data_IF_750607116954
#
_entry.id   IF_750607116954
#
_cell.length_a   1.000
_cell.length_b   1.000
_cell.length_c   1.000
_cell.angle_alpha   90.00
_cell.angle_beta   90.00
_cell.angle_gamma   90.00
#
_symmetry.space_group_name_H-M   'P 1'
#
loop_
_entity.id
_entity.type
_entity.pdbx_description
1 polymer ?
#
# COMPACT_ATOMS: atom_id res chain seq x y z
N UNK A 1 19.72 -8.05 -12.81
CA UNK A 1 20.34 -6.65 -12.42
C UNK A 1 20.09 -6.48 -10.83
N UNK A 2 20.80 -5.89 -10.53
CA UNK A 2 21.19 -5.89 -9.26
C UNK A 2 20.82 -4.49 -8.46
N UNK A 3 19.69 -4.79 -7.51
CA UNK A 3 19.01 -3.86 -6.76
C UNK A 3 19.73 -3.64 -5.34
N UNK A 4 19.76 -2.56 -4.73
CA UNK A 4 19.64 -2.10 -3.17
C UNK A 4 18.36 -1.76 -2.62
N UNK A 5 17.64 -2.83 -1.66
CA UNK A 5 16.61 -2.68 -1.00
C UNK A 5 16.64 -1.84 0.42
N UNK A 6 16.54 -0.85 0.47
CA UNK A 6 16.56 -0.34 2.08
C UNK A 6 15.58 -0.21 2.64
N UNK A 7 15.27 -0.94 3.92
CA UNK A 7 13.72 -0.99 4.29
C UNK A 7 13.99 -1.10 5.85
N UNK A 8 12.78 -0.97 6.24
CA UNK A 8 13.16 -1.20 7.99
C UNK A 8 13.09 -2.63 8.76
N UNK A 9 13.90 -2.91 9.54
CA UNK A 9 13.75 -3.44 10.24
C UNK A 9 13.08 -4.29 10.82
N UNK A 10 11.66 -3.46 11.50
CA UNK A 10 10.72 -3.40 12.20
C UNK A 10 9.72 -2.98 11.00
N UNK A 11 9.62 -3.30 9.49
CA UNK A 11 8.89 -2.74 8.88
C UNK A 11 7.40 -3.38 9.29
N UNK A 12 6.00 -2.62 9.04
CA UNK A 12 4.85 -3.06 9.56
C UNK A 12 3.92 -2.32 7.79
N UNK A 13 3.48 -2.69 7.02
CA UNK A 13 2.91 -4.42 7.19
C UNK A 13 4.40 -5.23 6.99
N UNK A 14 5.09 -6.38 7.46
CA UNK A 14 5.91 -7.11 6.93
C UNK A 14 6.19 -7.39 5.19
N UNK A 15 7.06 -7.31 4.83
CA UNK A 15 7.38 -7.20 3.61
C UNK A 15 8.63 -8.54 3.00
N UNK A 16 8.89 -9.06 4.18
CA UNK A 16 10.08 -10.05 3.99
C UNK A 16 9.62 -11.40 3.09
N UNK A 17 8.37 -11.54 2.85
CA UNK A 17 7.75 -12.39 2.10
C UNK A 17 7.89 -12.07 0.41
N UNK A 18 7.67 -10.48 0.30
CA UNK A 18 7.54 -9.91 -0.90
C UNK A 18 8.81 -9.76 -1.79
N UNK A 19 9.79 -9.69 -0.60
CA UNK A 19 11.71 -9.64 -0.77
C UNK A 19 12.14 -10.74 -1.17
N UNK A 20 11.59 -11.76 -0.84
CA UNK A 20 11.70 -13.31 -0.57
C UNK A 20 11.53 -13.63 -2.04
N UNK A 21 10.33 -13.13 -2.19
CA UNK A 21 10.11 -13.24 -3.91
C UNK A 21 10.80 -12.75 -4.96
N UNK A 22 10.77 -11.50 -4.41
CA UNK A 22 11.54 -10.67 -5.60
C UNK A 22 13.04 -11.16 -5.79
N UNK A 23 13.38 -11.38 -4.60
CA UNK A 23 15.37 -11.85 -4.98
C UNK A 23 15.12 -13.43 -6.11
N UNK A 24 14.21 -13.72 -6.11
CA UNK A 24 14.18 -15.12 -6.89
C UNK A 24 14.22 -14.47 -8.45
N UNK A 25 14.19 -13.18 -8.54
CA UNK A 25 14.03 -12.68 -10.61
C UNK A 25 14.91 -11.73 -10.37
N UNK A 26 15.84 -10.86 -9.48
CA UNK A 26 16.62 -10.63 -9.32
C UNK A 26 17.59 -9.80 -7.95
N UNK A 27 18.81 -9.93 -8.57
CA UNK A 27 19.84 -9.70 -7.34
C UNK A 27 19.39 -8.98 -6.30
N UNK A 28 19.46 -9.26 -5.72
CA UNK A 28 18.96 -8.11 -4.18
C UNK A 28 19.64 -8.23 -3.09
N UNK A 29 20.37 -7.05 -2.40
CA UNK A 29 21.15 -6.93 -1.47
C UNK A 29 19.76 -5.89 -0.59
N UNK A 30 19.61 -6.83 0.32
CA UNK A 30 18.64 -6.24 1.26
C UNK A 30 19.24 -5.54 2.95
N UNK A 31 18.97 -4.23 2.91
CA UNK A 31 19.49 -3.61 4.24
C UNK A 31 18.37 -3.15 4.81
N UNK A 32 18.26 -4.60 6.06
CA UNK A 32 17.36 -3.95 7.03
C UNK A 32 18.03 -2.93 8.33
N UNK A 33 17.38 -1.68 8.23
CA UNK A 33 17.88 -0.58 9.08
C UNK A 33 16.45 -0.34 9.90
N UNK A 34 17.39 0.26 10.99
CA UNK A 34 17.00 0.70 12.39
C UNK A 34 16.43 2.02 12.48
N UNK A 35 15.97 2.31 13.41
CA UNK A 35 15.35 4.10 13.45
C UNK A 35 16.08 5.08 13.25
N UNK A 36 17.46 4.74 13.94
CA UNK A 36 18.22 5.57 13.63
C UNK A 36 18.89 5.39 12.83
N UNK A 37 19.28 4.56 11.53
CA UNK A 37 20.16 4.36 10.71
C UNK A 37 19.25 4.85 9.33
N UNK A 38 17.64 4.64 9.61
CA UNK A 38 16.61 5.41 8.61
C UNK A 38 16.55 7.17 8.67
N UNK A 39 17.45 7.14 9.83
CA UNK A 39 17.41 9.39 10.07
C UNK A 39 18.72 9.38 9.32
N UNK A 40 19.57 8.77 9.04
CA UNK A 40 20.54 8.99 8.60
C UNK A 40 21.41 8.16 7.80
N UNK A 41 20.20 7.90 6.51
CA UNK A 41 21.18 6.88 5.25
C UNK A 41 22.48 7.20 4.71
N UNK A 42 22.34 8.17 4.50
CA UNK A 42 24.42 8.61 4.15
C UNK A 42 25.43 8.36 5.22
N UNK A 43 24.78 8.13 6.68
CA UNK A 43 25.89 7.39 7.83
C UNK A 43 25.63 5.59 7.43
N UNK A 44 24.33 5.37 7.16
CA UNK A 44 24.20 3.99 7.22
C UNK A 44 24.69 3.04 6.04
N UNK A 45 24.46 3.95 4.47
CA UNK A 45 25.22 3.20 3.62
C UNK A 45 26.49 3.90 3.64
N UNK A 46 27.32 4.37 4.16
CA UNK A 46 28.83 4.79 4.35
C UNK A 46 29.27 3.20 4.18
N UNK A 47 30.22 3.01 3.24
CA UNK A 47 31.05 2.11 2.57
C UNK A 47 30.48 1.19 1.82
N UNK A 48 29.05 1.65 1.61
CA UNK A 48 28.24 1.09 0.53
C UNK A 48 28.78 1.88 -0.68
N UNK A 49 29.27 0.53 -1.96
CA UNK A 49 29.48 1.00 -3.38
C UNK A 49 27.99 0.99 -3.93
N UNK A 50 27.33 1.68 -3.54
CA UNK A 50 26.05 2.86 -4.27
C UNK A 50 26.14 2.21 -5.99
N UNK A 51 27.16 2.48 -6.50
CA UNK A 51 27.50 2.31 -7.67
C UNK A 51 27.22 1.12 -8.61
N UNK A 52 27.36 0.09 -8.20
CA UNK A 52 26.90 -1.10 -8.76
C UNK A 52 26.05 -1.61 -8.37
N UNK A 53 24.93 -0.71 -8.19
CA UNK A 53 23.19 -1.61 -8.39
C UNK A 53 22.59 -0.36 -9.43
N UNK A 54 22.03 -0.77 -10.03
CA UNK A 54 21.45 -0.46 -11.59
C UNK A 54 19.70 0.51 -10.24
N UNK A 55 19.37 -0.18 -9.39
CA UNK A 55 18.50 0.66 -8.93
C UNK A 55 18.57 0.27 -7.32
N UNK A 56 18.39 1.22 -6.51
CA UNK A 56 18.08 1.18 -5.22
C UNK A 56 17.05 1.72 -4.59
N UNK A 57 16.04 0.43 -3.99
CA UNK A 57 14.59 0.80 -3.63
C UNK A 57 14.60 1.16 -2.27
N UNK A 58 13.69 2.35 -1.85
CA UNK A 58 13.69 2.96 -0.85
C UNK A 58 12.18 2.55 0.06
N UNK A 59 12.25 1.83 0.46
CA UNK A 59 10.99 1.34 1.27
C UNK A 59 10.77 1.58 2.83
N UNK A 60 11.50 2.85 3.58
CA UNK A 60 11.59 3.22 4.58
C UNK A 60 10.19 4.44 4.89
N UNK A 61 10.19 4.35 6.17
CA UNK A 61 8.42 5.72 6.32
C UNK A 61 9.03 7.01 5.82
N UNK A 62 8.40 7.59 5.48
CA UNK A 62 8.60 9.01 4.30
C UNK A 62 9.24 9.87 5.82
N UNK A 63 8.85 9.77 6.79
CA UNK A 63 8.94 10.85 8.01
C UNK A 63 10.72 10.55 8.35
N UNK A 64 11.04 9.64 7.75
CA UNK A 64 12.26 9.39 8.09
C UNK A 64 13.22 9.89 6.54
N UNK A 65 12.68 10.01 5.79
CA UNK A 65 13.89 10.38 4.81
C UNK A 65 13.49 12.16 4.79
N UNK A 66 12.19 12.85 4.77
CA UNK A 66 12.09 13.89 4.58
C UNK A 66 12.74 15.22 4.51
N UNK A 67 13.96 14.71 5.69
CA UNK A 67 14.63 15.78 5.61
C UNK A 67 16.25 15.61 4.90
N UNK A 68 16.25 14.26 4.60
CA UNK A 68 17.57 13.50 3.60
C UNK A 68 17.65 13.69 2.66
N UNK A 69 16.89 14.56 1.67
CA UNK A 69 16.47 15.04 0.07
C UNK A 69 17.89 15.37 -0.43
N UNK A 70 18.53 15.95 0.35
CA UNK A 70 20.21 16.52 -0.31
C UNK A 70 21.22 14.85 -0.54
N UNK A 71 21.14 14.16 0.14
CA UNK A 71 22.00 12.55 0.18
C UNK A 71 21.15 12.05 -1.03
N UNK A 72 19.65 12.25 -0.82
CA UNK A 72 18.81 11.39 -1.77
C UNK A 72 18.91 12.03 -3.19
N UNK A 73 19.01 12.94 -3.74
CA UNK A 73 19.09 13.52 -5.28
C UNK A 73 20.68 13.63 -5.41
N UNK A 74 21.79 13.31 -4.50
CA UNK A 74 22.75 12.61 -5.14
C UNK A 74 23.03 11.12 -5.93
N UNK A 75 22.12 10.34 -5.65
CA UNK A 75 22.02 9.32 -6.15
C UNK A 75 21.31 8.84 -7.41
N UNK A 76 21.45 7.48 -8.03
CA UNK A 76 21.00 7.73 -9.55
C UNK A 76 19.96 5.94 -8.85
N UNK A 77 19.24 5.99 -10.21
CA UNK A 77 17.97 4.79 -10.05
C UNK A 77 17.34 4.48 -8.86
N UNK A 78 17.24 5.50 -8.13
CA UNK A 78 16.17 5.86 -7.17
C UNK A 78 14.78 5.64 -7.23
N UNK A 79 14.21 4.36 -6.47
CA UNK A 79 12.96 4.14 -6.21
C UNK A 79 12.25 3.88 -5.28
N UNK A 80 11.10 4.74 -4.63
CA UNK A 80 10.36 5.30 -3.47
C UNK A 80 9.05 3.65 -3.93
N UNK A 81 9.30 3.12 -2.74
CA UNK A 81 7.90 2.31 -2.16
C UNK A 81 7.20 2.70 -1.46
N UNK A 82 6.32 3.49 -1.20
CA UNK A 82 5.52 4.52 -0.71
C UNK A 82 3.70 3.70 -0.27
N UNK A 83 3.29 3.18 0.38
CA UNK A 83 2.11 3.08 0.82
C UNK A 83 1.48 4.11 1.52
N UNK A 84 1.63 5.05 1.96
CA UNK A 84 1.03 6.47 2.96
C UNK A 84 0.63 7.96 2.39
N UNK A 85 1.42 7.43 1.08
CA UNK A 85 1.11 8.61 0.18
C UNK A 85 -0.29 9.47 -0.19
N UNK A 86 -1.28 8.50 0.25
CA UNK A 86 -2.39 9.10 0.07
C UNK A 86 -2.69 10.55 1.01
N UNK A 87 -2.09 10.24 1.89
CA UNK A 87 -1.98 11.73 2.73
C UNK A 87 -1.86 12.80 2.04
N UNK A 88 -0.91 12.64 1.05
CA UNK A 88 -0.98 13.89 0.12
C UNK A 88 -1.92 14.82 -0.33
N UNK A 89 -3.24 14.22 -0.32
CA UNK A 89 -4.10 15.36 -1.02
C UNK A 89 -5.51 15.00 -0.31
N UNK A 90 -4.89 14.52 1.08
CA UNK A 90 -6.28 14.91 2.60
C UNK A 90 -5.93 16.24 2.94
N UNK A 91 -6.97 16.63 2.76
CA UNK A 91 -6.62 18.83 3.08
C UNK A 91 -6.54 18.09 4.63
N UNK A 92 -7.37 17.85 5.60
CA UNK A 92 -6.96 17.05 7.17
C UNK A 92 -5.46 16.88 7.42
N UNK A 93 -4.87 16.42 6.81
CA UNK A 93 -3.75 15.85 6.46
C UNK A 93 -2.26 16.22 7.16
N UNK A 94 -1.78 16.32 8.48
CA UNK A 94 -0.40 17.03 8.38
C UNK A 94 0.31 16.61 7.16
N UNK A 95 0.32 15.90 6.82
CA UNK A 95 1.33 15.62 5.20
C UNK A 95 0.61 16.10 3.80
N UNK A 96 -0.48 17.14 4.00
CA UNK A 96 -1.14 18.07 2.55
C UNK A 96 0.17 18.28 1.88
N UNK A 97 0.36 17.67 0.69
CA UNK A 97 0.97 18.38 -0.19
C UNK A 97 3.19 18.21 0.52
N UNK A 98 3.07 17.77 0.94
CA UNK A 98 4.72 16.84 1.84
C UNK A 98 5.05 16.06 0.84
N UNK A 99 4.62 15.09 0.02
CA UNK A 99 4.82 14.04 -1.20
C UNK A 99 5.07 15.04 -2.07
N UNK A 100 4.20 15.78 -2.89
CA UNK A 100 4.67 16.21 -4.34
C UNK A 100 5.82 17.22 -4.02
N UNK A 101 6.04 18.25 -2.75
CA UNK A 101 7.14 19.20 -2.67
C UNK A 101 8.10 18.26 -2.42
N UNK A 102 8.29 16.81 -1.70
CA UNK A 102 9.77 15.90 -1.48
C UNK A 102 10.03 15.35 -2.80
N UNK A 103 9.26 15.27 -3.82
CA UNK A 103 9.75 14.06 -4.77
C UNK A 103 10.00 15.42 -5.95
N UNK A 104 9.40 16.50 -6.21
CA UNK A 104 9.69 17.51 -7.25
C UNK A 104 11.14 18.37 -6.97
N UNK A 105 11.43 17.66 -5.51
CA UNK A 105 12.96 18.40 -5.21
C UNK A 105 13.81 17.29 -5.46
N UNK A 106 13.50 16.25 -5.84
CA UNK A 106 14.56 15.20 -6.10
C UNK A 106 14.87 15.18 -7.54
N UNK A 107 16.14 14.87 -8.14
CA UNK A 107 16.65 14.70 -9.10
C UNK A 107 15.78 14.38 -10.38
N UNK A 108 15.58 12.42 -10.26
CA UNK A 108 14.72 11.67 -11.08
C UNK A 108 13.99 10.75 -10.46
N UNK A 109 13.15 10.92 -9.40
CA UNK A 109 12.90 9.89 -8.73
C UNK A 109 11.73 9.04 -9.11
N UNK A 110 11.65 7.97 -9.34
CA UNK A 110 10.55 6.94 -9.45
C UNK A 110 9.97 6.39 -8.65
N UNK A 111 8.55 6.76 -8.07
CA UNK A 111 7.42 6.20 -7.31
C UNK A 111 6.61 5.38 -7.30
N UNK A 112 6.49 4.51 -6.77
CA UNK A 112 5.62 3.60 -6.76
C UNK A 112 4.85 3.47 -5.77
N UNK A 113 3.80 4.05 -5.72
CA UNK A 113 2.39 4.23 -4.64
C UNK A 113 1.46 3.49 -5.18
N UNK A 114 0.50 3.07 -3.50
CA UNK A 114 -0.56 2.18 -3.60
C UNK A 114 -1.63 2.46 -4.02
N UNK A 115 -2.37 3.87 -4.81
CA UNK A 115 -3.58 4.00 -5.37
C UNK A 115 -3.20 4.57 -6.36
N UNK A 116 -4.32 4.19 -7.07
CA UNK A 116 -4.35 4.63 -8.88
C UNK A 116 -4.41 5.76 -9.34
N UNK A 117 -5.26 6.68 -8.62
CA UNK A 117 -5.67 8.12 -8.67
C UNK A 117 -4.11 8.92 -8.24
N UNK A 118 -4.12 8.89 -7.04
CA UNK A 118 -2.69 9.24 -6.63
C UNK A 118 -0.69 9.26 -7.59
N UNK A 119 -1.09 7.98 -8.26
CA UNK A 119 0.07 7.73 -9.19
C UNK A 119 -0.41 9.17 -10.14
N UNK A 120 -1.74 8.87 -10.81
CA UNK A 120 -1.95 9.99 -11.81
C UNK A 120 -1.69 11.25 -11.16
N UNK A 121 -2.47 11.32 -10.47
CA UNK A 121 -1.71 12.79 -9.51
C UNK A 121 -0.29 13.20 -9.88
N UNK A 122 0.30 12.69 -9.12
CA UNK A 122 2.18 12.66 -8.95
C UNK A 122 2.31 12.63 -10.60
N UNK A 123 1.83 11.82 -11.56
CA UNK A 123 2.39 11.98 -12.69
C UNK A 123 2.43 13.46 -13.56
N UNK A 124 0.88 13.82 -13.40
CA UNK A 124 0.24 15.06 -13.39
C UNK A 124 1.18 16.14 -12.68
N UNK A 125 1.93 16.08 -11.82
CA UNK A 125 3.01 17.11 -11.34
C UNK A 125 4.17 16.78 -11.80
N UNK A 126 4.56 15.75 -13.11
CA UNK A 126 5.90 15.59 -13.28
C UNK A 126 6.87 14.51 -12.66
N UNK A 127 6.13 13.93 -11.77
CA UNK A 127 6.46 12.16 -11.25
C UNK A 127 6.88 11.64 -11.96
N UNK A 128 8.09 10.77 -11.68
CA UNK A 128 7.65 9.47 -12.98
C UNK A 128 7.05 8.39 -11.44
N UNK A 129 5.52 8.12 -11.35
CA UNK A 129 4.99 7.73 -10.66
C UNK A 129 4.21 6.36 -11.09
N UNK A 130 4.24 4.82 -10.22
CA UNK A 130 3.26 3.90 -11.43
C UNK A 130 2.60 3.58 -10.00
N UNK A 131 1.12 2.93 -10.14
CA UNK A 131 0.29 1.91 -9.29
C UNK A 131 0.98 0.66 -9.32
N UNK A 132 1.04 0.22 -7.88
CA UNK A 132 0.89 -1.01 -7.55
C UNK A 132 0.28 -1.20 -5.93
N UNK A 133 -0.60 -1.19 -6.11
CA UNK A 133 -2.23 -1.47 -5.26
C UNK A 133 -1.78 -2.55 -3.86
N UNK A 134 -2.07 -2.46 -2.64
CA UNK A 134 -1.59 -3.06 -2.01
C UNK A 134 -2.09 -4.26 -2.00
N UNK A 135 -1.39 -5.43 -1.21
CA UNK A 135 -1.66 -7.17 -1.19
C UNK A 135 -1.32 -7.36 0.27
N UNK A 136 -0.94 -8.83 0.12
CA UNK A 136 -1.51 -9.22 1.14
C UNK A 136 -0.07 -10.85 1.19
N UNK A 137 -0.06 -10.79 2.80
CA UNK A 137 1.19 -12.36 2.68
C UNK A 137 0.33 -13.40 2.35
N UNK A 138 0.19 -14.19 1.54
CA UNK A 138 -0.07 -15.49 1.58
C UNK A 138 0.25 -16.45 2.24
N UNK A 139 1.10 -16.71 3.17
CA UNK A 139 2.37 -17.53 4.07
C UNK A 139 1.70 -17.27 5.05
N UNK A 140 0.80 -16.00 5.44
CA UNK A 140 0.78 -15.40 6.61
C UNK A 140 -0.87 -15.42 7.03
N UNK A 141 -1.74 -15.35 5.92
CA UNK A 141 -3.14 -15.32 5.78
C UNK A 141 -3.70 -15.94 4.84
N UNK A 142 -4.64 -16.48 5.16
CA UNK A 142 -5.66 -17.57 4.47
C UNK A 142 -6.79 -18.07 5.28
N UNK A 143 -7.61 -18.24 4.40
CA UNK A 143 -9.03 -19.18 4.69
C UNK A 143 -8.53 -20.27 5.51
N UNK A 144 -9.35 -20.37 6.49
CA UNK A 144 -9.36 -21.95 7.84
C UNK A 144 -10.54 -22.53 7.42
N UNK A 145 -10.96 -24.10 7.70
CA UNK A 145 -11.91 -24.53 7.12
C UNK A 145 -12.36 -24.16 8.62
N UNK A 146 -13.38 -23.35 8.79
CA UNK A 146 -13.96 -23.29 10.09
C UNK A 146 -15.41 -22.31 10.27
N UNK A 147 -16.27 -22.18 11.23
CA UNK A 147 -17.57 -21.92 11.24
C UNK A 147 -16.70 -20.22 11.63
N UNK A 148 -17.55 -19.42 11.02
CA UNK A 148 -17.50 -18.01 10.82
C UNK A 148 -18.53 -17.42 11.69
N UNK A 149 -18.68 -17.16 12.85
CA UNK A 149 -19.31 -16.59 14.28
C UNK A 149 -19.67 -15.05 14.13
N UNK A 150 -18.69 -14.57 13.75
CA UNK A 150 -19.03 -12.86 13.30
C UNK A 150 -19.98 -12.52 12.45
N UNK A 151 -20.80 -11.92 12.37
CA UNK A 151 -21.56 -11.71 11.28
C UNK A 151 -20.98 -10.60 10.03
N UNK A 152 -20.97 -9.34 10.89
CA UNK A 152 -20.38 -8.20 10.55
C UNK A 152 -19.17 -7.89 11.05
N UNK A 153 -17.95 -7.55 11.16
CA UNK A 153 -16.63 -6.91 11.25
C UNK A 153 -15.81 -6.13 10.76
N UNK A 154 -15.22 -5.23 12.09
CA UNK A 154 -13.90 -4.43 10.95
C UNK A 154 -12.97 -4.50 12.07
N UNK A 155 -11.57 -4.70 11.61
CA UNK A 155 -10.41 -5.05 12.36
C UNK A 155 -9.88 -3.95 11.92
N UNK A 156 -9.61 -2.44 13.48
CA UNK A 156 -8.71 -1.33 13.04
C UNK A 156 -9.08 -0.48 13.90
N UNK A 157 -7.85 0.47 13.76
CA UNK A 157 -8.01 1.90 14.67
C UNK A 157 -9.21 2.84 14.36
N UNK A 158 -10.36 2.69 14.91
CA UNK A 158 -11.43 3.78 14.28
C UNK A 158 -11.05 5.24 14.80
N UNK A 159 -10.31 5.88 15.33
CA UNK A 159 -9.83 6.84 15.79
C UNK A 159 -8.16 7.40 15.47
N UNK A 160 -8.98 8.28 14.69
CA UNK A 160 -7.71 9.52 13.95
C UNK A 160 -8.73 10.54 13.29
N UNK A 161 -7.71 11.43 13.94
CA UNK A 161 -8.48 12.92 13.08
C UNK A 161 -8.50 12.58 11.49
N UNK A 162 -7.61 12.23 10.42
CA UNK A 162 -7.83 11.93 9.14
C UNK A 162 -8.53 10.72 9.34
N UNK A 163 -9.57 9.95 9.92
CA UNK A 163 -10.50 9.44 9.59
C UNK A 163 -11.89 9.79 10.45
N UNK A 164 -12.41 10.97 10.68
CA UNK A 164 -13.31 11.48 10.86
C UNK A 164 -14.66 10.36 10.37
N UNK A 165 -14.66 10.48 9.10
CA UNK A 165 -15.49 9.85 8.15
C UNK A 165 -15.99 8.37 8.32
N UNK A 166 -14.82 7.89 8.10
CA UNK A 166 -15.01 6.29 8.71
C UNK A 166 -15.49 6.08 10.08
N UNK A 167 -14.78 6.83 11.15
CA UNK A 167 -15.81 6.74 12.32
C UNK A 167 -17.19 7.06 12.49
N UNK A 168 -17.58 8.07 12.00
CA UNK A 168 -18.95 8.40 11.60
C UNK A 168 -19.30 6.99 10.91
N UNK A 169 -19.16 6.90 9.30
CA UNK A 169 -19.92 5.66 8.81
C UNK A 169 -19.60 4.48 9.61
N UNK A 170 -18.88 3.93 10.67
CA UNK A 170 -18.75 2.97 11.40
C UNK A 170 -19.85 2.70 12.49
N UNK A 171 -19.60 3.96 13.00
CA UNK A 171 -19.80 4.42 14.40
C UNK A 171 -21.80 3.91 14.25
N UNK A 172 -22.29 4.90 13.27
CA UNK A 172 -23.97 4.89 12.56
C UNK A 172 -24.02 3.61 12.22
N UNK A 173 -23.75 2.47 11.63
CA UNK A 173 -23.83 1.43 11.03
C UNK A 173 -23.66 0.54 12.50
N UNK A 174 -22.71 0.30 13.35
CA UNK A 174 -22.53 -0.14 14.50
C UNK A 174 -23.77 0.37 15.62
N UNK A 175 -24.57 1.17 15.48
CA UNK A 175 -26.30 1.96 16.10
C UNK A 175 -27.15 1.25 15.53
N UNK A 176 -26.77 0.65 14.69
CA UNK A 176 -28.32 0.10 13.79
C UNK A 176 -28.16 -1.59 13.10
N UNK A 177 -26.56 -2.09 12.89
CA UNK A 177 -26.42 -3.37 12.88
C UNK A 177 -25.33 -3.76 13.82
N UNK A 178 -25.20 -5.45 14.02
CA UNK A 178 -24.77 -6.26 14.67
C UNK A 178 -22.97 -6.39 14.19
N UNK A 179 -22.33 -4.59 13.94
CA UNK A 179 -21.02 -4.53 13.67
C UNK A 179 -20.04 -4.64 14.83
N UNK A 180 -19.24 -5.76 14.72
CA UNK A 180 -18.35 -5.98 15.42
C UNK A 180 -16.94 -4.89 15.53
N UNK A 181 -16.35 -3.99 16.21
CA UNK A 181 -15.34 -3.04 15.89
C UNK A 181 -14.30 -3.71 16.76
N UNK A 182 -13.48 -4.35 15.91
CA UNK A 182 -11.86 -4.78 16.69
C UNK A 182 -10.76 -4.78 16.74
N UNK A 183 -10.12 -5.20 17.68
CA UNK A 183 -9.00 -4.63 17.91
C UNK A 183 -7.93 -6.35 17.71
N UNK A 184 -7.05 -6.30 17.23
CA UNK A 184 -5.87 -7.97 17.53
C UNK A 184 -4.27 -7.17 16.90
N UNK A 185 -3.70 -8.20 18.08
CA UNK A 185 -2.21 -7.97 17.25
C UNK A 185 -2.33 -8.64 16.33
N UNK A 186 -0.94 -7.81 15.32
CA UNK A 186 -0.53 -8.82 13.87
C UNK A 186 0.09 -10.19 14.38
N UNK A 187 0.24 -10.67 13.32
CA UNK A 187 0.23 -12.11 13.29
C UNK A 187 -0.96 -13.43 13.35
N UNK A 188 -0.72 -14.01 13.97
CA UNK A 188 -1.82 -15.04 13.97
C UNK A 188 -3.16 -14.56 14.46
N UNK A 189 -3.05 -14.00 16.31
CA UNK A 189 -4.28 -13.28 16.31
C UNK A 189 -5.00 -12.87 15.38
N UNK A 190 -4.48 -12.35 14.15
CA UNK A 190 -5.75 -10.98 13.11
C UNK A 190 -5.70 -11.81 12.26
N UNK A 191 -5.18 -13.22 11.67
CA UNK A 191 -5.49 -14.15 10.64
C UNK A 191 -6.92 -15.12 11.30
N UNK A 192 -6.74 -15.66 12.88
CA UNK A 192 -7.65 -16.06 13.11
C UNK A 192 -8.90 -15.17 13.30
N UNK A 193 -8.79 -13.90 13.81
CA UNK A 193 -9.85 -13.02 13.89
C UNK A 193 -10.37 -12.84 12.47
N UNK A 194 -9.93 -12.40 11.32
CA UNK A 194 -10.55 -12.75 10.31
C UNK A 194 -11.35 -13.75 9.65
N UNK A 195 -10.86 -14.66 10.11
CA UNK A 195 -11.47 -15.99 9.80
C UNK A 195 -12.60 -16.68 10.39
N UNK A 196 -12.91 -15.80 12.00
CA UNK A 196 -14.16 -15.37 12.59
C UNK A 196 -15.50 -15.17 12.04
N UNK A 197 -15.13 -14.00 10.81
CA UNK A 197 -15.77 -13.08 10.25
C UNK A 197 -15.76 -13.22 8.51
N UNK A 198 -17.25 -13.36 8.73
CA UNK A 198 -18.30 -13.21 7.72
C UNK A 198 -18.42 -12.40 6.54
N UNK A 199 -18.48 -11.06 6.85
CA UNK A 199 -18.56 -10.20 6.21
C UNK A 199 -17.81 -8.78 6.74
N UNK A 200 -16.58 -8.56 5.58
CA UNK A 200 -15.47 -7.55 6.16
C UNK A 200 -16.50 -6.20 5.99
N UNK A 201 -16.42 -5.14 6.94
CA UNK A 201 -16.88 -3.96 6.26
C UNK A 201 -15.97 -2.40 6.43
N UNK A 202 -15.61 -2.25 5.30
CA UNK A 202 -14.43 -1.63 4.58
C UNK A 202 -14.94 -0.08 4.57
N UNK A 203 -13.74 0.33 5.37
CA UNK A 203 -14.58 2.08 5.48
C UNK A 203 -13.32 3.11 5.73
N UNK A 204 -12.94 3.01 4.25
CA UNK A 204 -11.62 3.53 3.31
C UNK A 204 -12.14 4.95 2.91
N UNK A 205 -13.12 5.54 3.74
CA UNK A 205 -13.91 6.75 2.96
C UNK A 205 -12.82 7.90 2.86
N UNK A 206 -12.72 8.78 1.62
CA UNK A 206 -11.80 9.64 1.33
C UNK A 206 -10.50 9.19 1.03
N UNK A 207 -10.25 8.11 1.23
CA UNK A 207 -8.53 7.67 0.94
C UNK A 207 -8.33 7.63 -0.74
N UNK A 208 -8.79 7.48 -1.39
CA UNK A 208 -8.56 7.45 -3.10
C UNK A 208 -7.63 6.01 -3.28
N UNK A 209 -7.59 5.18 -2.05
CA UNK A 209 -7.18 3.94 -2.05
C UNK A 209 -7.51 2.85 -1.42
N UNK A 210 -7.53 1.80 -1.65
CA UNK A 210 -8.25 0.30 -0.80
C UNK A 210 -6.43 -0.16 -0.14
N UNK A 211 -6.81 -0.08 1.78
CA UNK A 211 -5.89 -0.51 2.24
C UNK A 211 -5.49 -2.32 2.20
N UNK A 212 -4.88 -2.38 2.49
CA UNK A 212 -4.11 -3.70 2.83
C UNK A 212 -5.14 -4.83 3.52
N UNK A 213 -5.93 -4.49 4.20
CA UNK A 213 -7.04 -5.22 5.34
C UNK A 213 -7.91 -5.67 4.21
N UNK A 214 -8.36 -4.79 3.23
CA UNK A 214 -9.62 -5.61 2.36
C UNK A 214 -9.12 -6.20 1.96
N UNK A 215 -7.62 -6.95 0.87
CA UNK A 215 -7.36 -7.99 0.68
C UNK A 215 -6.99 -8.84 1.45
N UNK A 216 -6.34 -8.58 2.78
CA UNK A 216 -6.19 -9.70 4.02
C UNK A 216 -7.23 -10.25 4.14
N UNK A 217 -8.52 -9.58 4.31
CA UNK A 217 -10.04 -10.01 4.67
C UNK A 217 -10.46 -11.14 3.41
N UNK A 218 -10.84 -10.52 2.42
CA UNK A 218 -10.87 -10.77 0.96
C UNK A 218 -9.70 -12.60 1.02
N UNK A 219 -8.59 -12.68 1.20
CA UNK A 219 -7.71 -13.95 1.55
C UNK A 219 -8.21 -14.55 2.91
N UNK A 220 -8.69 -14.31 3.68
CA UNK A 220 -9.18 -15.19 4.66
C UNK A 220 -10.67 -15.45 4.27
N UNK A 221 -11.59 -15.25 3.64
CA UNK A 221 -12.64 -16.24 3.15
C UNK A 221 -13.86 -15.19 3.45
N UNK A 222 -13.40 -13.96 3.58
CA UNK A 222 -14.61 -12.73 4.10
C UNK A 222 -15.35 -12.10 2.90
N UNK A 223 -16.42 -11.83 2.77
CA UNK A 223 -17.05 -11.23 1.71
C UNK A 223 -16.56 -9.84 2.10
N UNK A 224 -16.02 -8.92 1.11
CA UNK A 224 -15.89 -7.36 1.23
C UNK A 224 -17.20 -6.43 1.19
N UNK A 225 -17.62 -5.65 2.08
CA UNK A 225 -18.57 -4.57 1.57
C UNK A 225 -16.96 -3.33 1.90
N UNK A 226 -17.18 -2.46 0.64
CA UNK A 226 -16.03 -1.16 0.60
C UNK A 226 -16.72 0.02 -0.06
N UNK A 227 -16.36 0.88 0.33
CA UNK A 227 -16.39 2.41 -0.39
C UNK A 227 -16.12 2.18 -1.45
N UNK A 228 -17.04 2.68 -2.39
CA UNK A 228 -16.74 2.92 -3.69
C UNK A 228 -15.71 4.16 -4.12
N UNK A 229 -14.72 3.68 -5.43
CA UNK A 229 -13.57 4.49 -5.57
C UNK A 229 -13.08 4.19 -7.02
N UNK A 230 -14.08 4.46 -7.83
CA UNK A 230 -13.91 4.44 -9.19
C UNK A 230 -12.42 4.20 -9.67
N UNK A 231 -11.38 5.11 -9.75
CA UNK A 231 -10.70 5.02 -10.39
C UNK A 231 -9.80 4.09 -9.42
N UNK A 232 -9.74 3.18 -8.74
CA UNK A 232 -9.23 2.23 -7.81
C UNK A 232 -10.03 0.85 -8.14
N UNK A 233 -11.21 0.86 -8.39
CA UNK A 233 -11.95 -0.65 -8.65
C UNK A 233 -11.52 -0.89 -10.30
N UNK A 234 -10.96 0.29 -10.87
CA UNK A 234 -10.88 0.67 -12.48
C UNK A 234 -9.35 -0.55 -12.70
N UNK A 235 -8.60 0.44 -11.87
CA UNK A 235 -6.97 0.16 -11.79
C UNK A 235 -6.67 -1.23 -11.55
N UNK A 236 -7.23 -1.90 -10.26
CA UNK A 236 -7.31 -3.02 -9.76
C UNK A 236 -8.00 -3.98 -10.80
N UNK A 237 -8.97 -4.02 -11.66
CA UNK A 237 -9.75 -5.25 -12.11
C UNK A 237 -10.65 -5.75 -11.29
N UNK A 238 -11.26 -4.82 -10.09
CA UNK A 238 -12.19 -5.18 -9.12
C UNK A 238 -13.55 -4.64 -9.65
N UNK A 239 -14.55 -5.53 -9.60
CA UNK A 239 -16.39 -5.76 -9.91
C UNK A 239 -17.08 -6.00 -8.62
N UNK A 240 -17.85 -4.54 -8.71
CA UNK A 240 -19.27 -4.51 -7.95
C UNK A 240 -20.18 -5.76 -8.47
N UNK A 241 -20.53 -6.56 -7.20
CA UNK A 241 -21.48 -8.00 -7.62
C UNK A 241 -21.09 -8.90 -7.64
N UNK A 242 -19.59 -9.05 -8.03
CA UNK A 242 -18.85 -9.92 -8.60
C UNK A 242 -17.87 -10.43 -7.36
N UNK A 243 -16.91 -9.42 -7.04
CA UNK A 243 -15.78 -10.05 -6.09
C UNK A 243 -15.95 -9.25 -5.11
N UNK A 244 -16.55 -7.87 -4.83
CA UNK A 244 -17.34 -7.45 -3.50
C UNK A 244 -18.95 -6.55 -3.78
N UNK A 245 -18.99 -5.92 -2.90
CA UNK A 245 -20.35 -5.43 -3.19
C UNK A 245 -19.48 -3.70 -2.78
N UNK A 246 -20.39 -2.77 -3.37
CA UNK A 246 -19.47 -1.38 -3.38
C UNK A 246 -20.73 -0.39 -2.69
N UNK A 247 -20.10 0.42 -2.03
CA UNK A 247 -21.41 1.24 -1.60
C UNK A 247 -20.95 2.71 -1.59
N UNK A 248 -21.69 3.87 -1.48
CA UNK A 248 -21.25 5.21 -0.97
C UNK A 248 -21.95 5.87 -0.41
N UNK A 249 -23.15 5.02 0.79
CA UNK A 249 -24.00 5.62 1.38
C UNK A 249 -24.41 4.65 2.67
N UNK A 250 -24.14 5.27 3.77
CA UNK A 250 -25.36 4.37 4.50
C UNK A 250 -26.57 2.88 4.53
N UNK A 251 -27.20 3.76 3.52
CA UNK A 251 -28.50 2.91 3.09
C UNK A 251 -27.93 2.33 2.38
N UNK A 252 -27.48 2.35 1.08
CA UNK A 252 -26.74 1.05 0.41
C UNK A 252 -26.13 0.09 0.84
N UNK A 253 -24.77 0.61 1.71
CA UNK A 253 -24.77 -0.41 2.61
C UNK A 253 -25.59 -1.42 3.81
N UNK A 254 -26.83 -0.72 4.45
CA UNK A 254 -27.69 -1.67 4.55
C UNK A 254 -28.36 -2.37 3.83
N UNK A 255 -29.20 -1.82 2.80
CA UNK A 255 -29.15 -2.51 1.45
C UNK A 255 -28.68 -4.18 0.81
N UNK A 256 -27.66 -4.13 1.12
CA UNK A 256 -26.23 -4.92 0.86
C UNK A 256 -26.39 -5.86 2.22
N UNK A 257 -25.98 -5.54 3.13
CA UNK A 257 -26.49 -6.52 4.52
C UNK A 257 -27.84 -7.06 4.34
N UNK A 258 -28.76 -6.52 4.09
CA UNK A 258 -30.23 -7.28 3.69
C UNK A 258 -30.03 -8.17 2.81
N UNK A 259 -29.96 -8.16 1.92
CA UNK A 259 -29.71 -8.65 0.56
C UNK A 259 -28.86 -9.39 1.01
N UNK A 260 -27.68 -10.10 1.41
CA UNK A 260 -26.72 -10.82 1.57
C UNK A 260 -27.07 -11.63 2.72
N UNK A 261 -28.21 -11.22 3.78
CA UNK A 261 -28.85 -12.32 4.78
C UNK A 261 -30.00 -13.07 4.06
N UNK A 262 -30.72 -12.42 3.64
CA UNK A 262 -31.59 -13.08 2.84
C UNK A 262 -31.20 -13.71 1.34
N UNK A 263 -30.19 -13.74 1.15
CA UNK A 263 -29.66 -15.12 0.13
C UNK A 263 -28.19 -15.47 0.63
N UNK A 264 -27.74 -16.35 1.12
CA UNK A 264 -26.49 -17.11 1.81
C UNK A 264 -25.75 -17.71 0.25
N UNK A 265 -26.27 -17.77 -0.23
CA UNK A 265 -25.63 -18.42 -1.54
C UNK A 265 -24.86 -17.52 -2.55
N UNK A 266 -25.41 -16.33 -2.65
CA UNK A 266 -25.17 -14.78 -3.32
C UNK A 266 -23.58 -14.64 -2.61
N UNK A 267 -24.01 -14.49 -0.79
CA UNK A 267 -22.79 -14.00 -0.54
C UNK A 267 -20.88 -14.84 -0.69
N UNK A 268 -22.11 -16.54 -0.39
CA UNK A 268 -20.74 -17.55 -0.57
C UNK A 268 -20.06 -17.44 -1.87
N UNK A 269 -20.68 -16.99 -2.59
CA UNK A 269 -20.41 -16.84 -3.67
C UNK A 269 -19.57 -15.31 -4.22
N UNK A 270 -19.85 -14.44 -3.75
CA UNK A 270 -19.18 -13.08 -3.86
C UNK A 270 -18.06 -13.42 -3.13
N UNK A 271 -17.83 -14.09 -1.56
CA UNK A 271 -16.98 -14.27 -0.91
C UNK A 271 -15.77 -15.03 -1.91
N UNK A 272 -16.09 -15.71 -2.29
CA UNK A 272 -15.48 -17.16 -3.11
C UNK A 272 -14.75 -16.49 -4.59
N UNK A 273 -15.35 -15.66 -4.92
CA UNK A 273 -14.89 -14.52 -5.94
C UNK A 273 -13.91 -14.01 -5.81
N UNK A 274 -14.28 -13.07 -4.59
CA UNK A 274 -12.97 -12.06 -4.33
C UNK A 274 -12.11 -12.93 -3.78
N UNK A 275 -12.58 -14.08 -2.71
CA UNK A 275 -11.24 -14.18 -2.44
C UNK A 275 -10.09 -15.36 -3.76
N UNK A 276 -10.65 -15.88 -4.45
CA UNK A 276 -10.01 -16.41 -6.02
C UNK A 276 -9.46 -15.17 -6.38
N UNK A 277 -9.95 -13.73 -6.23
CA UNK A 277 -9.28 -12.85 -6.75
C UNK A 277 -7.79 -12.00 -6.65
N UNK A 278 -8.22 -12.06 -5.38
CA UNK A 278 -6.89 -11.65 -4.21
C UNK A 278 -5.51 -12.69 -4.42
N UNK A 279 -5.77 -14.01 -4.31
CA UNK A 279 -4.95 -14.93 -4.48
C UNK A 279 -4.41 -14.87 -5.82
N UNK A 280 -4.94 -14.62 -6.95
CA UNK A 280 -4.77 -14.47 -8.00
C UNK A 280 -3.71 -13.32 -8.54
N UNK A 281 -3.82 -12.35 -7.88
CA UNK A 281 -3.91 -10.91 -7.95
C UNK A 281 -3.18 -10.16 -7.04
N UNK A 282 -2.97 -10.36 -5.81
CA UNK A 282 -2.86 -9.40 -5.03
C UNK A 282 -2.11 -10.23 -3.71
N UNK A 283 -1.44 -11.59 -4.16
CA UNK A 283 -0.47 -12.17 -2.62
C UNK A 283 0.35 -11.42 -3.22
N UNK A 284 1.60 -11.84 -2.50
CA UNK A 284 3.14 -11.33 -2.16
C UNK A 284 3.96 -11.48 -3.46
N UNK A 285 3.56 -12.86 -3.59
CA UNK A 285 4.48 -13.56 -4.85
C UNK A 285 4.08 -12.94 -6.46
N UNK A 286 2.50 -12.33 -6.51
CA UNK A 286 2.61 -11.71 -7.60
C UNK A 286 2.74 -10.19 -7.32
N UNK A 287 2.69 -9.62 -6.42
CA UNK A 287 3.08 -8.00 -6.04
C UNK A 287 4.79 -8.24 -6.53
N UNK A 288 5.33 -8.96 -5.74
CA UNK A 288 7.12 -9.31 -6.40
C UNK A 288 7.22 -9.10 -7.91
N UNK A 289 6.59 -10.17 -8.83
CA UNK A 289 6.62 -10.32 -10.11
C UNK A 289 6.30 -8.32 -10.55
N UNK A 290 4.90 -8.35 -9.96
CA UNK A 290 4.92 -6.29 -10.63
C UNK A 290 5.69 -5.35 -10.43
N UNK A 291 6.21 -5.50 -9.20
CA UNK A 291 7.24 -4.56 -8.23
C UNK A 291 8.92 -5.06 -9.64
N UNK A 292 9.15 -6.24 -10.05
CA UNK A 292 10.19 -6.69 -10.72
C UNK A 292 10.02 -6.12 -11.83
N UNK A 293 8.95 -5.66 -12.43
CA UNK A 293 8.51 -5.29 -13.53
C UNK A 293 9.27 -3.80 -13.59
N UNK A 294 8.07 -2.83 -12.15
CA UNK A 294 8.67 -1.86 -12.62
C UNK A 294 10.18 -1.23 -12.26
N UNK A 295 10.90 -2.12 -11.33
CA UNK A 295 12.63 -2.03 -11.40
C UNK A 295 13.24 -1.95 -12.34
N UNK A 296 13.16 -3.42 -13.50
CA UNK A 296 13.53 -3.76 -14.61
C UNK A 296 13.12 -2.61 -15.92
N UNK A 297 12.52 -1.78 -15.56
CA UNK A 297 11.80 -0.37 -16.75
C UNK A 297 12.71 -0.19 -17.11
N UNK A 298 12.55 0.25 -17.99
CA UNK A 298 13.62 1.62 -18.48
C UNK A 298 13.55 2.89 -17.53
N UNK A 299 15.05 3.52 -17.37
CA UNK A 299 14.54 4.56 -17.08
C UNK A 299 14.75 5.85 -17.64
N UNK A 300 13.82 6.87 -17.46
CA UNK A 300 13.65 8.06 -18.23
C UNK A 300 15.59 8.58 -18.68
N UNK A 301 15.47 8.75 -19.95
CA UNK A 301 17.13 9.08 -20.34
C UNK A 301 16.82 10.70 -20.23
N UNK A 302 17.77 11.03 -19.82
CA UNK A 302 18.63 12.29 -20.06
C UNK A 302 18.13 13.78 -19.11
N UNK A 303 17.98 12.65 -17.73
CA UNK A 303 18.12 13.78 -16.53
C UNK A 303 19.53 13.65 -16.07
N UNK A 304 20.01 14.91 -16.79
CA UNK A 304 21.31 14.88 -16.31
C UNK A 304 21.01 15.42 -14.97
N UNK A 305 21.84 14.97 -13.50
CA UNK A 305 22.02 15.24 -12.37
C UNK A 305 22.33 16.89 -12.37
N UNK A 306 21.00 18.00 -12.09
CA UNK A 306 21.29 19.35 -11.86
C UNK A 306 22.72 19.93 -11.10
N UNK A 307 23.48 19.15 -10.26
CA UNK A 307 24.26 19.24 -9.11
C UNK A 307 25.68 18.66 -10.38
N UNK A 308 25.80 17.72 -11.22
CA UNK A 308 26.99 17.64 -12.10
C UNK A 308 27.72 19.42 -12.74
N UNK A 309 26.47 19.98 -12.97
CA UNK A 309 27.45 21.58 -13.19
C UNK A 309 27.28 22.61 -12.60
N UNK A 310 27.50 22.45 -11.21
CA UNK A 310 27.41 23.52 -10.68
C UNK A 310 29.01 23.30 -9.56
N UNK A 311 29.88 22.25 -10.07
CA UNK A 311 30.96 22.35 -9.52
C UNK A 311 32.02 22.18 -10.25
N UNK A 312 31.56 22.33 -12.04
CA UNK A 312 32.98 22.78 -12.75
C UNK A 312 32.68 23.99 -13.84
N UNK A 313 32.41 25.15 -12.53
CA UNK A 313 32.07 26.66 -13.06
C UNK A 313 32.90 27.66 -12.51
N UNK A 314 33.65 27.01 -11.46
CA UNK A 314 34.60 27.90 -10.26
C UNK A 314 36.44 27.23 -10.96
N UNK A 315 36.80 27.67 -11.40
CA UNK A 315 38.08 27.85 -11.97
C UNK A 315 38.96 28.20 -13.24
N UNK A 316 39.05 28.96 -13.94
CA UNK A 316 40.24 29.20 -14.80
C UNK A 316 40.91 30.36 -13.89
N UNK A 317 42.75 30.02 -13.99
CA UNK A 317 43.35 30.62 -13.35
C UNK A 317 43.80 30.15 -12.34
#
# INVERSE_FOLDING_TARGET
MRVLVITAAQRLPDLSTLYAKLAEQLDLDIRLLDKAEQRNLKRSLAGVDLGQYARILVDVPFRRITRQRAFLSSLQGLVFYEEDACQNYISSSSRFGAFSRFYAGLAAPRVIVTGARLAWRLRQEGVDAHFLGKGYDSACLYAENRTRDIELGFIGRVASVEYAERYRLLSQLAACEPLQLLRTSPGEAYRQMLNRIQVFVSADVGLGEYMAKNFEAMACGCLLLAWRQPDEERALGLRDGEHLLLFSSLSELRGHIQQLRADPLRRARIASAGQQWVMTQRSYPVMAEQLGVHLSAAWPAGVENPQSNCWRKLWPF
#
